data_IF_005980628837
#
_entry.id   IF_005980628837
#
_cell.length_a   1.000
_cell.length_b   1.000
_cell.length_c   1.000
_cell.angle_alpha   90.00
_cell.angle_beta   90.00
_cell.angle_gamma   90.00
#
_symmetry.space_group_name_H-M   'P 1'
#
loop_
_entity.id
_entity.type
_entity.pdbx_description
1 polymer ?
#
# COMPACT_ATOMS: atom_id res chain seq x y z
N UNK A 1 40.33 8.92 9.01
CA UNK A 1 39.24 8.45 9.45
C UNK A 1 37.87 8.67 8.36
N UNK A 2 38.40 10.22 7.67
CA UNK A 2 37.00 10.20 6.95
C UNK A 2 36.89 9.47 5.64
N UNK A 3 37.83 9.00 4.86
CA UNK A 3 37.73 7.90 3.64
C UNK A 3 36.79 6.66 4.45
N UNK A 4 37.05 6.40 5.36
CA UNK A 4 35.98 5.21 6.08
C UNK A 4 34.19 6.03 6.20
N UNK A 5 33.99 7.15 6.39
CA UNK A 5 32.82 7.69 6.36
C UNK A 5 32.21 7.24 5.18
N UNK A 6 33.06 7.53 3.91
CA UNK A 6 32.57 7.55 2.70
C UNK A 6 32.20 6.41 1.91
N UNK A 7 33.27 5.11 2.09
CA UNK A 7 32.98 3.92 2.08
C UNK A 7 31.88 3.43 2.84
N UNK A 8 31.37 3.81 4.21
CA UNK A 8 30.24 3.11 4.51
C UNK A 8 29.03 3.96 3.95
N UNK A 9 29.26 5.09 3.78
CA UNK A 9 28.17 5.59 3.00
C UNK A 9 27.64 4.79 1.63
N UNK A 10 28.75 4.41 0.45
CA UNK A 10 28.62 3.80 -0.29
C UNK A 10 28.37 2.80 -0.51
N UNK A 11 28.97 1.48 0.58
CA UNK A 11 28.01 0.57 1.34
C UNK A 11 26.81 0.35 1.38
N UNK A 12 26.38 1.64 2.01
CA UNK A 12 24.58 1.73 2.24
C UNK A 12 23.90 1.98 1.31
N UNK A 13 24.06 2.86 0.53
CA UNK A 13 23.81 2.70 -0.93
C UNK A 13 23.53 1.93 -1.36
N UNK A 14 24.90 0.95 -1.61
CA UNK A 14 24.75 -0.25 -2.57
C UNK A 14 23.83 -1.11 -2.21
N UNK A 15 23.48 -1.37 -0.64
CA UNK A 15 22.60 -1.91 -0.42
C UNK A 15 21.23 -1.50 -0.14
N UNK A 16 21.18 -0.49 -0.28
CA UNK A 16 19.58 0.07 -0.65
C UNK A 16 19.33 -0.26 -2.14
N UNK A 17 20.16 0.00 -2.69
CA UNK A 17 19.69 -0.35 -4.26
C UNK A 17 19.50 -1.67 -4.41
N UNK A 18 20.32 -2.78 -3.89
CA UNK A 18 20.19 -4.14 -4.22
C UNK A 18 18.84 -4.40 -3.44
N UNK A 19 18.39 -4.36 -2.66
CA UNK A 19 16.92 -4.63 -1.89
C UNK A 19 16.31 -4.06 -2.91
N UNK A 20 16.27 -2.86 -3.47
CA UNK A 20 15.15 -2.50 -4.31
C UNK A 20 15.04 -3.43 -5.61
N UNK A 21 16.34 -3.47 -5.73
CA UNK A 21 16.39 -4.68 -7.04
C UNK A 21 15.79 -5.73 -7.10
N UNK A 22 15.95 -6.63 -5.56
CA UNK A 22 15.23 -7.37 -5.24
C UNK A 22 14.01 -7.95 -5.48
N UNK A 23 13.39 -6.76 -4.76
CA UNK A 23 12.01 -6.67 -4.52
C UNK A 23 11.17 -6.73 -6.13
N UNK A 24 11.81 -5.71 -7.11
CA UNK A 24 11.50 -5.76 -8.07
C UNK A 24 11.63 -6.80 -9.01
N UNK A 25 12.16 -8.16 -8.92
CA UNK A 25 12.40 -9.12 -9.06
C UNK A 25 11.87 -10.46 -8.85
N UNK A 26 11.07 -10.36 -7.12
CA UNK A 26 10.22 -11.19 -7.10
C UNK A 26 9.13 -10.37 -7.82
N UNK A 27 8.76 -9.16 -7.47
CA UNK A 27 7.31 -8.70 -8.71
C UNK A 27 7.39 -9.65 -9.96
N UNK A 28 8.68 -9.36 -10.82
CA UNK A 28 8.59 -9.56 -12.03
C UNK A 28 8.63 -11.55 -11.95
N UNK A 29 8.66 -11.63 -10.76
CA UNK A 29 8.88 -13.71 -10.93
C UNK A 29 7.49 -14.25 -10.68
N UNK A 30 6.99 -13.14 -9.86
CA UNK A 30 5.66 -13.28 -9.19
C UNK A 30 4.74 -13.55 -10.62
N UNK A 31 4.73 -12.55 -11.98
CA UNK A 31 3.96 -12.47 -13.24
C UNK A 31 3.77 -13.42 -13.86
N UNK A 32 5.07 -14.89 -13.14
CA UNK A 32 4.69 -16.02 -13.90
C UNK A 32 3.58 -17.09 -12.89
N UNK A 33 2.97 -16.47 -12.29
CA UNK A 33 2.24 -17.34 -11.51
C UNK A 33 1.00 -18.01 -12.36
N UNK A 34 0.75 -19.20 -12.04
CA UNK A 34 0.30 -20.43 -13.40
C UNK A 34 -1.54 -19.43 -13.44
N UNK A 35 -1.52 -20.07 -14.95
CA UNK A 35 -2.53 -19.27 -15.92
C UNK A 35 -4.03 -19.22 -14.55
N UNK A 36 -4.77 -18.32 -14.80
CA UNK A 36 -6.31 -17.85 -14.22
C UNK A 36 -7.43 -19.26 -14.99
N UNK A 37 -7.92 -19.89 -13.90
CA UNK A 37 -8.73 -20.91 -14.45
C UNK A 37 -10.28 -19.95 -15.09
N UNK A 38 -10.01 -19.30 -16.35
CA UNK A 38 -10.82 -18.38 -17.24
C UNK A 38 -12.61 -18.62 -16.78
N UNK A 39 -12.95 -20.50 -16.32
CA UNK A 39 -14.25 -20.82 -16.22
C UNK A 39 -15.01 -20.06 -14.68
N UNK A 40 -14.19 -19.48 -14.02
CA UNK A 40 -14.62 -18.85 -12.88
C UNK A 40 -14.91 -16.97 -12.82
N UNK A 41 -16.12 -16.98 -12.85
CA UNK A 41 -16.79 -15.52 -13.38
C UNK A 41 -16.29 -14.83 -11.86
N UNK A 42 -15.97 -13.51 -12.38
CA UNK A 42 -15.77 -12.65 -11.54
C UNK A 42 -16.55 -12.14 -11.06
N UNK A 43 -16.90 -11.86 -9.49
CA UNK A 43 -17.68 -10.46 -9.22
C UNK A 43 -17.61 -9.33 -9.93
N UNK A 44 -18.14 -8.30 -9.27
CA UNK A 44 -18.49 -6.73 -9.72
C UNK A 44 -17.47 -6.18 -8.60
N UNK A 45 -17.52 -6.46 -7.33
CA UNK A 45 -16.31 -6.34 -6.16
C UNK A 45 -15.13 -6.67 -6.62
N UNK A 46 -14.67 -8.35 -6.87
CA UNK A 46 -13.34 -8.80 -7.77
C UNK A 46 -12.65 -8.04 -8.40
N UNK A 47 -13.43 -7.21 -9.68
CA UNK A 47 -13.10 -6.51 -10.62
C UNK A 47 -13.15 -5.25 -10.32
N UNK A 48 -13.92 -4.57 -8.63
CA UNK A 48 -13.60 -3.20 -8.39
C UNK A 48 -12.17 -3.33 -8.04
N UNK A 49 -12.21 -3.88 -7.33
CA UNK A 49 -10.21 -4.78 -6.35
C UNK A 49 -9.63 -4.82 -7.44
N UNK A 50 -9.40 -5.65 -8.59
CA UNK A 50 -8.80 -5.88 -9.48
C UNK A 50 -8.41 -4.36 -10.25
N UNK A 51 -9.31 -3.37 -10.40
CA UNK A 51 -9.15 -2.04 -11.32
C UNK A 51 -8.78 -0.72 -10.48
N UNK A 52 -8.88 -1.29 -8.87
CA UNK A 52 -8.36 -0.39 -8.29
C UNK A 52 -7.89 -0.45 -6.52
N UNK A 53 -8.01 -1.82 -5.86
CA UNK A 53 -8.28 -2.14 -5.39
C UNK A 53 -9.06 -1.77 -3.95
N UNK A 54 -8.53 -1.99 -2.79
CA UNK A 54 -9.60 -1.89 -1.54
C UNK A 54 -10.66 -0.40 -1.41
N UNK A 55 -9.74 0.40 -2.12
CA UNK A 55 -10.49 1.39 -2.18
C UNK A 55 -11.61 1.63 -3.20
N UNK A 56 -11.63 1.00 -4.42
CA UNK A 56 -12.00 1.04 -5.90
C UNK A 56 -13.01 -0.03 -5.43
N UNK A 57 -13.21 -1.04 -4.60
CA UNK A 57 -14.22 -1.79 -4.22
C UNK A 57 -15.37 -1.05 -2.63
N UNK A 58 -14.77 -0.28 -2.06
CA UNK A 58 -15.66 0.96 -1.41
C UNK A 58 -16.11 1.50 -1.83
N UNK A 59 -15.91 2.16 -2.86
CA UNK A 59 -16.49 3.38 -4.07
C UNK A 59 -17.53 2.75 -4.67
N UNK A 60 -17.05 1.28 -5.07
CA UNK A 60 -18.22 0.47 -5.98
C UNK A 60 -19.46 0.40 -5.10
N UNK A 61 -19.19 -0.44 -3.79
CA UNK A 61 -20.28 -0.56 -2.93
C UNK A 61 -20.90 0.32 -2.57
N UNK A 62 -20.39 1.76 -2.19
CA UNK A 62 -21.02 3.21 -2.39
C UNK A 62 -22.18 3.74 -3.73
N UNK A 63 -21.51 3.29 -4.38
CA UNK A 63 -22.66 3.71 -5.74
C UNK A 63 -23.59 2.83 -6.09
N UNK A 64 -23.29 1.05 -6.30
CA UNK A 64 -24.54 0.55 -5.93
C UNK A 64 -25.44 0.58 -5.00
N UNK A 65 -25.50 0.90 -3.22
CA UNK A 65 -26.33 1.47 -2.77
C UNK A 65 -26.92 2.27 -2.50
N UNK A 66 -25.66 3.51 -3.16
CA UNK A 66 -26.56 5.26 -4.13
C UNK A 66 -27.65 4.94 -5.02
N UNK A 67 -27.35 3.85 -6.08
CA UNK A 67 -28.38 3.58 -7.18
C UNK A 67 -29.13 2.73 -6.54
N UNK A 68 -29.35 2.17 -5.87
CA UNK A 68 -30.30 0.90 -5.39
C UNK A 68 -31.21 1.94 -3.95
N UNK A 69 -30.69 3.00 -3.58
CA UNK A 69 -31.50 3.97 -2.92
C UNK A 69 -31.17 3.55 -1.46
N UNK A 70 -30.30 2.95 -0.92
CA UNK A 70 -30.41 2.56 0.39
C UNK A 70 -29.30 3.67 0.93
N UNK A 71 -28.55 4.27 0.01
CA UNK A 71 -27.82 5.44 0.48
C UNK A 71 -28.44 6.83 -0.20
N UNK A 72 -28.02 7.79 0.21
CA UNK A 72 -27.89 9.13 -0.35
C UNK A 72 -26.36 9.89 -0.15
N UNK A 73 -26.44 10.74 -1.30
CA UNK A 73 -24.74 11.53 -0.91
C UNK A 73 -25.72 12.95 -1.71
N UNK A 74 -24.94 13.37 -0.47
CA UNK A 74 -25.25 14.92 -0.40
C UNK A 74 -24.05 16.06 -1.75
N UNK A 75 -24.06 17.12 -1.39
CA UNK A 75 -23.38 17.97 -2.42
C UNK A 75 -22.20 18.33 -1.72
N UNK A 76 -21.79 17.66 -0.72
CA UNK A 76 -20.69 17.87 0.22
C UNK A 76 -19.98 16.69 0.56
N UNK A 77 -20.56 15.57 -0.23
CA UNK A 77 -19.72 14.12 0.16
C UNK A 77 -19.78 13.59 1.11
N UNK A 78 -20.94 14.26 1.45
CA UNK A 78 -21.39 13.60 3.08
C UNK A 78 -22.85 12.09 2.54
N UNK A 79 -22.37 11.29 2.81
CA UNK A 79 -23.55 10.25 2.87
C UNK A 79 -24.72 10.27 4.21
N UNK A 80 -25.66 9.97 3.67
CA UNK A 80 -26.64 9.31 4.16
C UNK A 80 -27.20 8.31 4.22
N UNK A 81 -27.68 7.38 4.96
CA UNK A 81 -28.48 6.29 5.07
C UNK A 81 -30.09 6.50 5.02
N UNK A 82 -30.76 6.32 3.72
CA UNK A 82 -32.23 6.06 3.47
C UNK A 82 -32.96 5.50 4.95
N UNK A 83 -34.11 6.01 4.88
CA UNK A 83 -35.09 5.22 5.91
C UNK A 83 -35.79 4.48 5.36
N UNK A 84 -35.50 3.02 5.67
CA UNK A 84 -36.33 2.05 5.06
C UNK A 84 -35.04 1.20 4.07
N UNK A 85 -33.90 1.27 4.01
CA UNK A 85 -32.93 0.85 3.65
C UNK A 85 -32.57 -0.59 4.04
N UNK A 86 -32.57 -1.65 2.55
CA UNK A 86 -32.58 -3.33 3.32
C UNK A 86 -31.03 -3.19 3.24
N UNK A 87 -30.91 -4.02 3.36
CA UNK A 87 -29.24 -4.63 3.93
C UNK A 87 -29.29 -5.54 2.17
N UNK A 88 -28.33 -4.83 1.28
CA UNK A 88 -27.97 -5.92 0.05
C UNK A 88 -27.23 -6.67 0.18
N UNK A 89 -27.00 -7.81 1.34
CA UNK A 89 -26.63 -8.89 1.38
C UNK A 89 -25.46 -9.61 0.95
N UNK A 90 -24.06 -8.26 0.98
CA UNK A 90 -23.16 -8.33 1.18
C UNK A 90 -22.40 -8.05 2.12
N UNK A 91 -21.51 -8.60 3.07
CA UNK A 91 -21.07 -7.83 4.60
C UNK A 91 -20.65 -6.57 4.42
N UNK A 92 -20.02 -6.42 2.98
CA UNK A 92 -19.21 -5.20 2.92
C UNK A 92 -20.51 -3.38 3.47
N UNK A 93 -21.51 -4.17 2.49
CA UNK A 93 -22.73 -3.14 2.42
C UNK A 93 -22.79 -2.96 3.28
N UNK A 94 -23.35 -3.83 4.51
CA UNK A 94 -23.83 -3.93 6.01
C UNK A 94 -22.89 -3.05 6.65
N UNK A 95 -21.93 -3.18 6.46
CA UNK A 95 -20.36 -2.44 7.20
C UNK A 95 -20.57 -1.08 6.98
N UNK A 96 -20.67 -0.68 5.84
CA UNK A 96 -20.89 0.68 5.06
C UNK A 96 -22.17 1.85 5.93
N UNK A 97 -23.43 0.55 5.36
CA UNK A 97 -24.75 0.74 6.17
C UNK A 97 -24.46 1.48 7.28
N UNK A 98 -23.85 0.37 8.08
CA UNK A 98 -23.60 0.97 9.47
C UNK A 98 -22.59 1.96 10.75
N UNK A 99 -21.55 2.35 9.57
CA UNK A 99 -20.80 3.43 9.97
C UNK A 99 -21.57 5.24 9.22
N UNK A 100 -22.37 4.65 8.67
CA UNK A 100 -23.56 6.00 7.74
C UNK A 100 -24.43 6.04 9.47
N UNK A 101 -25.07 4.93 9.49
CA UNK A 101 -26.46 5.24 10.58
C UNK A 101 -25.84 6.12 11.13
N UNK A 102 -24.46 5.97 11.95
CA UNK A 102 -23.92 6.60 13.22
C UNK A 102 -24.15 8.03 13.20
N UNK A 103 -24.38 8.60 11.79
CA UNK A 103 -24.55 10.12 12.30
C UNK A 103 -25.95 10.76 11.41
N UNK A 104 -26.55 11.71 12.00
CA UNK A 104 -27.59 12.48 11.58
C UNK A 104 -27.16 13.58 10.41
N UNK A 105 -26.38 13.83 10.88
CA UNK A 105 -25.02 14.79 9.99
C UNK A 105 -24.43 14.54 9.10
N UNK A 106 -25.00 13.44 8.67
CA UNK A 106 -24.30 12.38 7.45
C UNK A 106 -22.37 12.27 7.39
N UNK A 107 -22.15 11.09 7.07
CA UNK A 107 -20.92 11.06 7.12
C UNK A 107 -19.96 11.20 5.80
N UNK A 108 -18.71 11.43 5.92
CA UNK A 108 -18.20 11.86 4.90
C UNK A 108 -17.07 10.50 4.40
N UNK A 109 -17.24 10.82 2.74
CA UNK A 109 -17.27 9.86 2.24
C UNK A 109 -15.37 9.20 2.44
N UNK A 110 -14.78 10.07 2.60
CA UNK A 110 -13.60 9.92 2.59
C UNK A 110 -13.03 9.11 3.79
N UNK A 111 -13.73 9.68 4.86
CA UNK A 111 -13.56 9.50 6.15
C UNK A 111 -13.97 7.57 6.07
N UNK A 112 -15.25 7.34 5.37
CA UNK A 112 -15.63 5.76 5.35
C UNK A 112 -14.62 4.98 4.80
N UNK A 113 -13.90 5.69 3.45
CA UNK A 113 -13.28 4.57 3.05
C UNK A 113 -11.80 4.20 4.14
N UNK A 114 -11.75 4.95 5.09
CA UNK A 114 -9.73 4.67 5.48
C UNK A 114 -10.80 3.64 6.74
N UNK A 115 -11.81 4.28 7.01
CA UNK A 115 -12.55 2.99 8.08
C UNK A 115 -12.90 1.78 7.83
N UNK A 116 -13.65 1.87 6.42
CA UNK A 116 -14.09 0.55 6.03
C UNK A 116 -13.24 -0.12 4.76
N UNK A 117 -11.78 0.22 4.61
CA UNK A 117 -10.54 -0.03 4.18
C UNK A 117 -10.01 -1.50 4.98
N UNK A 118 -10.15 -1.17 6.48
CA UNK A 118 -9.52 -2.52 7.04
C UNK A 118 -10.74 -3.22 7.41
N UNK A 119 -11.96 -3.44 6.52
CA UNK A 119 -12.59 -4.51 7.07
C UNK A 119 -12.31 -6.03 6.56
N UNK A 120 -13.16 -6.65 7.75
CA UNK A 120 -12.60 -8.20 7.33
C UNK A 120 -13.10 -8.84 5.94
N UNK A 121 -14.34 -8.44 5.21
CA UNK A 121 -14.80 -8.55 4.20
C UNK A 121 -14.11 -8.08 2.96
N UNK A 122 -13.57 -7.18 3.05
CA UNK A 122 -12.42 -6.67 1.87
C UNK A 122 -11.69 -6.83 2.00
N UNK A 123 -10.76 -7.34 3.07
CA UNK A 123 -9.36 -8.48 3.34
C UNK A 123 -9.93 -9.19 2.32
N UNK A 124 -10.90 -10.14 2.50
CA UNK A 124 -11.22 -11.62 2.04
C UNK A 124 -11.46 -11.76 0.58
N UNK A 125 -11.88 -10.54 0.48
CA UNK A 125 -11.53 -10.28 -1.05
C UNK A 125 -10.50 -10.36 -1.79
N UNK A 126 -9.36 -9.87 -1.54
CA UNK A 126 -7.64 -9.59 -1.73
C UNK A 126 -7.71 -11.48 -1.64
N UNK A 127 -7.78 -11.81 -0.56
CA UNK A 127 -7.57 -13.54 0.16
C UNK A 127 -7.78 -14.48 -1.05
N UNK A 128 -9.74 -14.22 -1.62
CA UNK A 128 -9.85 -15.14 -2.82
C UNK A 128 -9.08 -14.68 -3.92
N UNK A 129 -9.03 -13.08 -4.20
CA UNK A 129 -8.16 -13.24 -5.66
C UNK A 129 -6.65 -13.23 -5.30
N UNK A 130 -6.12 -13.45 -4.29
CA UNK A 130 -4.67 -14.54 -3.92
C UNK A 130 -4.40 -16.01 -4.18
N UNK A 131 -5.84 -16.55 -3.18
CA UNK A 131 -6.24 -18.27 -4.04
C UNK A 131 -6.29 -18.49 -5.38
N UNK A 132 -6.88 -17.27 -6.02
CA UNK A 132 -7.44 -17.44 -7.33
C UNK A 132 -5.82 -17.12 -8.43
N UNK A 133 -4.76 -16.47 -7.99
CA UNK A 133 -3.85 -16.42 -8.70
C UNK A 133 -4.21 -15.35 -9.22
N UNK A 134 -5.44 -14.45 -9.30
CA UNK A 134 -5.11 -13.40 -9.93
C UNK A 134 -4.45 -11.55 -9.13
N UNK A 135 -4.13 -12.32 -7.91
CA UNK A 135 -3.09 -11.45 -7.14
C UNK A 135 -2.03 -12.22 -6.64
N UNK A 136 -0.74 -11.92 -6.87
CA UNK A 136 0.17 -11.83 -5.50
C UNK A 136 0.51 -11.04 -4.44
N UNK A 137 0.62 -11.78 -3.42
CA UNK A 137 0.50 -11.19 -2.37
C UNK A 137 2.71 -11.40 -1.69
N UNK A 138 2.87 -10.33 -2.00
CA UNK A 138 4.54 -9.70 -2.07
C UNK A 138 4.90 -10.58 -0.32
N UNK A 139 4.06 -10.05 0.65
CA UNK A 139 4.28 -9.95 2.26
C UNK A 139 4.30 -11.95 2.45
N UNK A 140 3.61 -12.84 1.41
CA UNK A 140 3.53 -14.34 1.75
C UNK A 140 4.88 -14.53 0.70
N UNK A 141 5.36 -14.16 -0.03
CA UNK A 141 6.92 -14.83 -0.70
C UNK A 141 7.58 -14.78 0.41
N UNK A 142 8.61 -16.10 0.75
CA UNK A 142 9.77 -16.37 1.10
C UNK A 142 10.72 -15.19 0.82
N UNK A 143 10.87 -14.63 2.05
CA UNK A 143 12.18 -13.31 1.89
C UNK A 143 11.19 -12.16 2.20
N UNK A 144 9.64 -11.66 1.91
CA UNK A 144 9.71 -10.35 1.97
C UNK A 144 9.55 -10.13 3.38
N UNK A 145 9.50 -10.53 4.56
CA UNK A 145 9.56 -10.62 5.39
C UNK A 145 10.83 -10.08 5.83
N UNK A 146 11.97 -10.43 5.75
CA UNK A 146 13.25 -9.88 5.92
C UNK A 146 13.83 -8.54 5.25
N UNK A 147 13.27 -9.08 3.92
CA UNK A 147 13.47 -7.37 2.74
C UNK A 147 12.81 -6.31 3.31
N UNK A 148 11.26 -6.57 4.17
CA UNK A 148 10.92 -5.07 4.96
C UNK A 148 11.49 -4.55 6.14
N UNK A 149 11.81 -6.04 6.95
CA UNK A 149 12.89 -5.55 7.98
C UNK A 149 14.07 -5.35 7.78
N UNK A 150 15.21 -5.80 6.68
CA UNK A 150 16.22 -5.14 6.40
C UNK A 150 15.72 -3.60 5.76
N UNK A 151 14.64 -3.57 5.48
CA UNK A 151 14.58 -1.84 4.82
C UNK A 151 14.30 -0.88 6.19
N UNK A 152 13.71 -1.62 7.40
CA UNK A 152 13.65 -0.99 8.93
C UNK A 152 14.73 -0.91 8.86
N UNK A 153 16.05 -1.57 9.11
CA UNK A 153 17.15 -1.88 9.84
C UNK A 153 17.80 -0.43 8.62
N UNK A 154 17.77 -0.48 7.15
CA UNK A 154 18.59 -0.04 6.18
C UNK A 154 17.94 2.03 7.08
N UNK A 155 16.37 2.32 7.45
CA UNK A 155 16.15 3.44 7.23
C UNK A 155 16.61 3.78 8.84
N UNK A 156 16.83 2.70 9.72
CA UNK A 156 17.22 3.27 11.45
C UNK A 156 18.80 3.51 10.88
N UNK A 157 19.64 2.61 10.14
CA UNK A 157 20.74 3.08 9.78
C UNK A 157 21.02 4.20 9.21
N UNK A 158 20.28 4.76 8.40
CA UNK A 158 20.47 6.10 7.64
C UNK A 158 20.33 7.39 8.49
N UNK A 159 19.16 7.00 9.13
CA UNK A 159 19.23 8.20 9.90
C UNK A 159 19.95 8.15 11.61
N UNK A 160 20.66 7.24 12.26
CA UNK A 160 21.70 6.85 12.86
C UNK A 160 23.04 7.73 12.18
N UNK A 161 23.41 7.46 11.33
CA UNK A 161 24.38 7.39 10.32
C UNK A 161 24.33 9.30 9.93
N UNK A 162 23.19 9.50 9.52
CA UNK A 162 22.72 11.23 9.23
C UNK A 162 23.14 11.84 10.83
N UNK A 163 22.48 11.66 11.81
CA UNK A 163 22.83 12.49 13.18
C UNK A 163 23.81 11.99 13.65
N UNK A 164 25.24 11.05 13.14
CA UNK A 164 26.81 10.85 13.53
C UNK A 164 27.53 12.11 12.56
N UNK A 165 27.23 12.02 11.14
CA UNK A 165 27.47 13.24 10.46
C UNK A 165 27.10 14.44 10.82
N UNK A 166 26.03 14.99 11.25
CA UNK A 166 25.52 16.13 11.63
C UNK A 166 26.42 16.50 13.64
N UNK A 167 26.42 15.65 14.31
CA UNK A 167 27.01 15.62 15.11
C UNK A 167 28.45 16.29 15.02
N UNK A 168 29.82 15.43 14.36
CA UNK A 168 31.07 15.69 13.24
C UNK A 168 31.10 16.98 12.86
N UNK A 169 30.02 17.72 11.89
CA UNK A 169 29.84 18.58 11.54
C UNK A 169 30.38 19.89 12.63
N UNK A 170 29.29 19.31 13.92
CA UNK A 170 29.22 20.73 14.69
C UNK A 170 29.96 20.19 15.61
N UNK A 171 31.06 19.42 15.92
CA UNK A 171 32.43 19.10 16.35
C UNK A 171 33.54 19.47 15.91
N UNK A 172 33.76 19.68 14.67
CA UNK A 172 35.05 19.43 13.79
C UNK A 172 34.92 20.12 12.97
N UNK A 173 34.05 21.08 12.82
CA UNK A 173 33.73 21.94 11.45
C UNK A 173 32.76 21.37 9.95
N UNK A 174 32.97 21.58 9.04
CA UNK A 174 32.90 21.53 7.67
C UNK A 174 34.20 20.76 6.75
N UNK A 175 34.01 19.84 6.59
CA UNK A 175 35.06 18.88 5.99
C UNK A 175 33.94 18.90 4.54
N UNK A 176 34.90 18.62 3.46
CA UNK A 176 34.37 18.48 2.42
C UNK A 176 33.85 17.19 2.00
N UNK A 177 34.23 15.87 2.65
CA UNK A 177 33.56 14.66 2.60
C UNK A 177 32.55 14.35 3.45
N UNK A 178 32.16 15.65 4.87
CA UNK A 178 31.16 15.55 5.24
C UNK A 178 29.88 15.77 4.52
N UNK A 179 30.05 16.73 3.70
CA UNK A 179 28.95 17.20 2.91
C UNK A 179 28.68 16.61 2.13
N UNK A 180 29.68 15.41 1.51
CA UNK A 180 29.45 14.65 0.33
C UNK A 180 28.62 13.27 0.71
N UNK A 181 28.55 12.16 2.18
CA UNK A 181 28.01 11.86 3.06
C UNK A 181 26.80 12.25 3.48
N UNK A 182 26.52 13.28 3.73
CA UNK A 182 25.07 13.62 3.79
C UNK A 182 24.31 13.90 2.62
N UNK A 183 24.93 14.18 1.44
CA UNK A 183 23.96 14.23 0.09
C UNK A 183 23.79 12.66 -0.04
N UNK A 184 24.55 11.64 0.07
CA UNK A 184 24.51 10.40 -0.08
C UNK A 184 23.68 9.77 0.92
N UNK A 185 23.33 9.94 2.27
CA UNK A 185 22.40 9.83 2.92
C UNK A 185 21.32 10.81 3.31
N UNK A 186 20.68 11.78 3.00
CA UNK A 186 19.64 12.25 2.55
C UNK A 186 19.27 11.56 1.36
N UNK A 187 19.95 11.78 0.15
CA UNK A 187 19.41 11.11 -1.26
C UNK A 187 18.85 9.37 -0.97
N UNK A 188 19.63 8.43 0.23
CA UNK A 188 18.82 7.06 0.46
C UNK A 188 17.75 7.59 1.41
N UNK A 189 17.63 8.40 1.90
CA UNK A 189 16.85 8.50 3.00
C UNK A 189 15.25 8.57 2.53
N UNK A 190 15.52 10.00 1.21
CA UNK A 190 14.48 10.09 0.50
C UNK A 190 13.55 8.67 -0.75
N UNK A 191 14.85 8.32 -0.77
CA UNK A 191 14.11 6.84 -1.49
C UNK A 191 13.83 5.91 -0.78
N UNK A 192 14.21 5.11 0.19
CA UNK A 192 13.97 4.59 0.94
C UNK A 192 12.32 5.21 1.80
N UNK A 193 12.03 6.74 1.99
CA UNK A 193 11.00 6.86 2.26
C UNK A 193 9.71 7.46 1.36
N UNK A 194 10.48 7.29 0.06
CA UNK A 194 9.42 7.45 -1.14
C UNK A 194 9.01 5.81 -1.40
N UNK A 195 10.02 5.27 -1.34
CA UNK A 195 9.52 3.74 -1.82
C UNK A 195 8.22 3.09 -0.65
N UNK A 196 9.12 3.33 0.53
CA UNK A 196 8.16 2.74 1.80
C UNK A 196 7.02 3.59 1.94
N UNK A 197 6.61 4.74 1.49
CA UNK A 197 5.29 4.98 1.01
C UNK A 197 4.42 4.61 -0.05
N UNK A 198 5.03 4.64 -1.18
CA UNK A 198 4.80 3.62 -2.12
C UNK A 198 4.10 2.32 -2.31
N UNK A 199 5.18 1.65 -1.03
CA UNK A 199 4.91 0.27 -0.67
C UNK A 199 3.85 -0.20 0.35
N UNK A 200 3.40 1.21 1.40
CA UNK A 200 2.66 1.12 2.38
C UNK A 200 0.95 1.45 1.38
N UNK A 201 0.84 2.39 0.69
CA UNK A 201 0.12 2.82 0.11
C UNK A 201 -0.59 1.71 -0.71
N UNK A 202 0.48 0.60 -1.59
CA UNK A 202 -0.14 -0.26 -2.43
C UNK A 202 0.62 -1.52 -1.39
N UNK A 203 -0.38 -1.89 -0.54
CA UNK A 203 -0.02 -3.09 0.29
C UNK A 203 -0.12 -4.49 -0.53
N UNK A 204 1.08 -4.47 -0.65
CA UNK A 204 1.39 -6.19 -0.97
C UNK A 204 1.05 -7.04 -2.30
N UNK A 205 -0.21 -6.62 -2.75
CA UNK A 205 -0.70 -6.89 -3.96
C UNK A 205 -0.07 -6.42 -5.36
N UNK A 206 0.51 -7.50 -6.05
CA UNK A 206 0.77 -7.15 -7.62
C UNK A 206 -0.49 -8.19 -8.33
N UNK A 207 -0.88 -7.12 -9.59
CA UNK A 207 -1.92 -7.72 -10.06
C UNK A 207 -0.79 -8.92 -11.29
N UNK A 208 -1.19 -10.13 -11.52
CA UNK A 208 -0.02 -10.58 -12.28
C UNK A 208 -1.10 -10.21 -14.01
N UNK A 209 -0.56 -11.14 -14.80
CA UNK A 209 -0.65 -10.91 -16.10
C UNK A 209 -2.07 -11.52 -16.20
N UNK A 210 -2.48 -12.22 -15.78
CA UNK A 210 -4.03 -13.06 -16.26
C UNK A 210 -5.23 -11.72 -15.37
N UNK A 211 -4.61 -11.08 -14.89
CA UNK A 211 -5.73 -10.32 -14.46
C UNK A 211 -5.90 -9.08 -15.68
N UNK A 212 -4.57 -8.88 -15.95
CA UNK A 212 -4.80 -7.58 -17.41
C UNK A 212 -4.96 -7.76 -18.59
N UNK A 213 -5.16 -9.26 -18.94
CA UNK A 213 -6.83 -9.75 -19.94
C UNK A 213 -7.88 -9.70 -19.63
N UNK A 214 -8.14 -9.03 -18.69
CA UNK A 214 -9.72 -9.45 -17.85
C UNK A 214 -9.99 -7.95 -18.06
N UNK A 215 -9.46 -7.14 -17.82
CA UNK A 215 -9.57 -5.76 -18.13
C UNK A 215 -9.64 -4.95 -18.77
#
# INVERSE_FOLDING_TARGET
>A
MDVILLYLSAALGAVSVGTIVRIEWLRARAWWAPPWDASAELDYYQLAYLSGGPNRVIQTAVGLLTREGDLRVSRGGKLHRVAGAVSAGFPLEEAILAEVKTRKAGFPAVKLIGRVAAHPSVNGLGEALVRQGLLVDLSRLPGSRTALDLLRWIRLCTLGGMLVCLALMALFGSPPYVVGSLLVLGATWLLVKGYGRLYARRRGLVRTRAAGRIL
#
